data_IF_660986120414
#
_entry.id   IF_660986120414
#
_cell.length_a   1.000
_cell.length_b   1.000
_cell.length_c   1.000
_cell.angle_alpha   90.00
_cell.angle_beta   90.00
_cell.angle_gamma   90.00
#
_symmetry.space_group_name_H-M   'P 1'
#
loop_
_entity.id
_entity.type
_entity.pdbx_description
1 polymer ?
#
# COMPACT_ATOMS: atom_id res chain seq x y z
N UNK A 1 2.75 22.87 -12.13
CA UNK A 1 2.18 21.51 -12.88
C UNK A 1 0.90 21.87 -12.71
N UNK A 2 0.20 21.07 -13.91
CA UNK A 2 -1.50 21.26 -14.06
C UNK A 2 -1.77 19.43 -13.32
N UNK A 3 -2.00 19.00 -11.90
CA UNK A 3 -2.30 17.97 -11.50
C UNK A 3 -3.80 18.20 -11.64
N UNK A 4 -4.50 16.61 -11.81
CA UNK A 4 -5.94 16.99 -11.66
C UNK A 4 -5.97 16.77 -9.94
N UNK A 5 -7.07 16.72 -9.48
CA UNK A 5 -7.95 16.78 -8.29
C UNK A 5 -8.74 15.80 -8.61
N UNK A 6 -8.93 14.72 -7.68
CA UNK A 6 -10.22 13.69 -7.49
C UNK A 6 -10.85 14.03 -5.94
N UNK A 7 -11.75 13.54 -6.02
CA UNK A 7 -12.69 13.76 -4.72
C UNK A 7 -12.82 12.72 -4.24
N UNK A 8 -12.16 12.70 -2.99
CA UNK A 8 -11.94 11.06 -2.08
C UNK A 8 -13.74 11.20 -1.66
N UNK A 9 -14.19 10.51 -2.33
CA UNK A 9 -15.82 10.03 -2.33
C UNK A 9 -16.47 11.01 -0.79
N UNK A 10 -17.77 11.22 -0.24
CA UNK A 10 -17.77 11.68 1.15
C UNK A 10 -17.23 12.59 2.05
N UNK A 11 -15.83 12.03 2.02
CA UNK A 11 -15.16 13.07 2.51
C UNK A 11 -15.05 14.85 2.20
N UNK A 12 -14.96 14.84 0.90
CA UNK A 12 -15.25 15.90 0.33
C UNK A 12 -13.60 16.71 0.00
N UNK A 13 -12.36 15.65 0.51
CA UNK A 13 -11.21 16.09 0.06
C UNK A 13 -10.56 15.87 -1.46
N UNK A 14 -10.47 17.08 -1.17
CA UNK A 14 -9.59 16.89 -2.89
C UNK A 14 -8.38 16.81 -3.02
N UNK A 15 -8.04 15.80 -3.35
CA UNK A 15 -6.41 15.29 -3.51
C UNK A 15 -6.05 15.24 -4.73
N UNK A 16 -4.79 15.25 -4.87
CA UNK A 16 -4.14 14.57 -6.11
C UNK A 16 -4.38 13.97 -6.65
N UNK A 17 -4.64 13.46 -8.13
CA UNK A 17 -4.55 12.26 -8.66
C UNK A 17 -3.28 11.58 -8.71
N UNK A 18 -2.11 12.24 -8.01
CA UNK A 18 -0.80 11.77 -7.58
C UNK A 18 -1.00 11.65 -6.41
N UNK A 19 -1.06 10.51 -5.37
CA UNK A 19 -0.54 10.44 -3.92
C UNK A 19 0.61 9.91 -3.78
N UNK A 20 0.84 10.49 -2.03
CA UNK A 20 2.58 9.88 -2.01
C UNK A 20 2.07 8.74 -1.22
N UNK A 21 3.03 7.69 -1.04
CA UNK A 21 2.57 6.36 -0.46
C UNK A 21 3.69 6.15 0.32
N UNK A 22 3.89 6.68 1.57
CA UNK A 22 5.02 6.93 2.43
C UNK A 22 5.60 5.39 3.06
N UNK A 23 5.75 4.30 2.88
CA UNK A 23 5.88 3.10 2.91
C UNK A 23 7.13 2.92 2.98
N UNK A 24 7.51 3.22 1.22
CA UNK A 24 9.09 3.06 1.06
C UNK A 24 10.25 3.86 1.73
N UNK A 25 9.75 5.40 1.85
CA UNK A 25 10.91 6.03 2.76
C UNK A 25 11.56 5.53 3.77
N UNK A 26 10.50 4.61 5.11
CA UNK A 26 11.31 4.29 5.89
C UNK A 26 12.74 3.65 5.50
N UNK A 27 13.00 3.40 4.22
CA UNK A 27 14.08 2.69 4.29
C UNK A 27 15.03 3.72 3.67
N UNK A 28 15.04 5.07 3.47
CA UNK A 28 16.13 5.93 3.41
C UNK A 28 16.62 6.55 5.07
N UNK A 29 17.96 7.16 4.21
CA UNK A 29 17.67 7.89 5.63
C UNK A 29 17.04 9.00 5.92
N UNK A 30 17.16 9.96 6.89
CA UNK A 30 16.49 10.76 7.53
C UNK A 30 16.10 11.99 6.21
N UNK A 31 17.65 12.34 6.14
CA UNK A 31 17.58 13.74 5.69
C UNK A 31 16.84 13.48 3.80
N UNK A 32 17.17 12.14 3.30
CA UNK A 32 16.66 12.10 2.11
C UNK A 32 15.31 11.69 1.75
N UNK A 33 14.85 11.17 2.96
CA UNK A 33 13.51 10.94 2.81
C UNK A 33 12.69 12.72 2.81
N UNK A 34 13.20 12.97 3.98
CA UNK A 34 12.33 14.29 3.71
C UNK A 34 12.39 15.41 3.13
N UNK A 35 13.91 15.66 2.12
CA UNK A 35 13.71 16.29 1.10
C UNK A 35 13.00 15.44 -0.22
N UNK A 36 12.78 14.41 -0.27
CA UNK A 36 11.88 13.15 -1.30
C UNK A 36 10.60 14.13 -0.83
N UNK A 37 10.14 13.94 0.36
CA UNK A 37 8.68 14.11 0.58
C UNK A 37 8.71 15.74 0.58
N UNK A 38 9.56 16.52 0.72
CA UNK A 38 9.37 18.22 0.55
C UNK A 38 8.93 18.41 -1.13
N UNK A 39 9.99 17.80 -1.47
CA UNK A 39 9.94 18.07 -3.51
C UNK A 39 8.56 17.49 -3.30
N UNK A 40 8.18 16.21 -3.48
CA UNK A 40 6.94 15.71 -3.53
C UNK A 40 5.69 17.06 -3.44
N UNK A 41 5.77 17.83 -2.08
CA UNK A 41 4.74 18.48 -1.92
C UNK A 41 4.83 19.64 -3.07
N UNK A 42 6.10 20.20 -2.55
CA UNK A 42 6.05 21.44 -3.80
C UNK A 42 6.33 21.40 -5.45
N UNK A 43 6.07 20.01 -5.87
CA UNK A 43 5.58 19.78 -7.09
C UNK A 43 4.47 19.71 -6.86
N UNK A 44 3.42 19.77 -6.00
CA UNK A 44 2.33 20.31 -6.23
C UNK A 44 0.86 18.60 -4.97
N UNK A 45 1.87 17.55 -4.77
CA UNK A 45 1.24 16.41 -3.88
C UNK A 45 0.71 17.05 -2.94
N UNK A 46 -0.43 16.75 -3.15
CA UNK A 46 -1.48 17.11 -1.61
C UNK A 46 -1.76 16.18 -0.48
N UNK A 47 -1.66 14.78 -0.75
CA UNK A 47 -1.99 14.12 0.23
C UNK A 47 -0.65 12.83 0.32
N UNK A 48 -0.65 12.60 1.23
CA UNK A 48 0.05 11.25 2.12
C UNK A 48 -0.61 10.80 2.70
N UNK A 49 0.08 9.15 2.65
CA UNK A 49 -0.54 7.91 3.34
C UNK A 49 0.61 7.21 4.18
N UNK A 50 0.46 7.16 5.06
CA UNK A 50 1.35 6.58 6.18
C UNK A 50 0.72 5.76 7.28
N UNK A 51 1.32 5.44 8.05
CA UNK A 51 0.55 4.00 9.25
C UNK A 51 1.68 3.70 10.51
N UNK A 52 1.22 4.00 11.29
CA UNK A 52 2.21 4.00 12.90
C UNK A 52 2.56 2.56 12.41
N UNK A 53 2.74 1.60 11.96
CA UNK A 53 3.48 0.57 11.14
C UNK A 53 4.81 0.28 10.70
N UNK A 54 4.40 1.44 10.16
CA UNK A 54 6.07 2.09 8.81
C UNK A 54 6.91 2.61 9.49
N UNK A 55 7.92 1.92 10.89
CA UNK A 55 9.17 2.75 11.64
C UNK A 55 8.90 4.08 11.76
N UNK A 56 9.77 5.06 11.20
CA UNK A 56 10.28 6.24 11.22
C UNK A 56 9.38 7.31 10.15
N UNK A 57 8.61 5.98 9.54
CA UNK A 57 7.83 7.28 8.52
C UNK A 57 6.94 8.35 8.63
N UNK A 58 6.24 8.20 9.98
CA UNK A 58 5.52 8.95 10.11
C UNK A 58 6.76 10.58 10.88
N UNK A 59 7.46 10.35 11.66
CA UNK A 59 8.50 11.25 11.79
C UNK A 59 9.06 12.50 10.76
N UNK A 60 9.48 11.20 9.47
CA UNK A 60 9.86 11.83 8.61
C UNK A 60 8.98 12.70 7.64
N UNK A 61 7.23 11.88 7.45
CA UNK A 61 6.52 13.27 7.41
C UNK A 61 5.95 14.67 8.04
N UNK A 62 6.45 14.16 9.34
CA UNK A 62 6.24 15.50 10.36
C UNK A 62 7.49 16.23 10.00
N UNK A 63 8.72 15.91 10.52
CA UNK A 63 9.94 16.74 9.93
C UNK A 63 9.77 17.33 8.48
N UNK A 64 8.92 17.15 7.27
CA UNK A 64 9.08 17.50 6.25
C UNK A 64 8.09 18.48 5.57
N UNK A 65 6.67 18.07 6.79
CA UNK A 65 5.64 19.03 6.13
C UNK A 65 4.93 19.70 7.25
N UNK A 66 5.15 19.81 9.02
CA UNK A 66 4.71 20.62 9.47
C UNK A 66 4.47 21.91 9.51
N UNK A 67 5.12 22.62 8.85
CA UNK A 67 5.29 24.40 8.71
C UNK A 67 4.40 24.31 7.74
N UNK A 68 4.00 23.46 6.88
CA UNK A 68 2.92 23.69 5.64
C UNK A 68 1.18 22.57 5.80
N UNK A 69 1.18 21.82 7.39
CA UNK A 69 0.51 20.99 7.71
C UNK A 69 -1.28 21.42 6.99
N UNK A 70 -1.48 22.76 7.35
CA UNK A 70 -2.66 23.18 6.69
C UNK A 70 -2.62 22.61 5.06
N UNK A 71 -2.07 22.79 4.29
CA UNK A 71 -2.11 22.65 3.04
C UNK A 71 -2.06 21.21 2.29
N UNK A 72 -2.11 20.34 3.43
CA UNK A 72 -1.25 19.15 3.10
C UNK A 72 -2.76 17.83 3.84
N UNK A 73 -3.10 16.87 2.97
CA UNK A 73 -3.85 16.11 3.97
C UNK A 73 -2.63 14.65 3.57
N UNK A 74 -3.55 14.11 5.59
CA UNK A 74 -2.75 13.30 5.90
C UNK A 74 -3.59 12.61 6.61
N UNK A 75 -3.28 10.65 6.04
CA UNK A 75 -3.67 9.50 6.28
C UNK A 75 -2.76 8.64 7.42
N UNK A 76 -3.34 8.41 8.32
CA UNK A 76 -2.25 7.26 8.90
C UNK A 76 -3.23 6.22 9.54
N UNK A 77 -2.51 4.99 10.06
CA UNK A 77 -3.33 4.09 10.20
C UNK A 77 -2.67 3.35 11.66
N UNK A 78 -3.49 2.47 12.66
CA UNK A 78 -3.37 1.85 13.71
C UNK A 78 -3.21 0.15 13.29
N UNK A 79 -2.45 -0.12 13.67
CA UNK A 79 -2.50 -1.64 14.06
C UNK A 79 -3.22 -2.41 15.43
N UNK A 80 -3.53 -1.62 16.40
CA UNK A 80 -3.94 -1.80 17.95
C UNK A 80 -5.26 -2.61 17.78
N UNK A 81 -5.57 -3.67 18.70
CA UNK A 81 -6.43 -4.42 18.66
C UNK A 81 -7.70 -4.02 19.67
N UNK A 82 -7.21 -3.05 20.46
CA UNK A 82 -8.44 -2.41 21.51
C UNK A 82 -8.39 -1.39 21.31
N UNK A 83 -9.81 -0.22 21.99
CA UNK A 83 -9.96 0.93 21.44
C UNK A 83 -8.67 2.05 22.03
N UNK A 84 -8.44 1.26 23.06
CA UNK A 84 -7.19 2.22 23.73
C UNK A 84 -5.86 2.12 23.51
N UNK A 85 -5.53 0.92 22.93
CA UNK A 85 -4.56 0.22 21.63
C UNK A 85 -4.49 1.58 20.28
N UNK A 86 -5.55 1.99 19.65
CA UNK A 86 -5.83 2.48 18.80
C UNK A 86 -5.79 4.00 19.25
N UNK A 87 -6.19 4.56 20.27
CA UNK A 87 -5.79 5.61 20.89
C UNK A 87 -4.49 5.92 21.38
N UNK A 88 -3.81 4.95 21.81
CA UNK A 88 -2.75 5.87 21.83
C UNK A 88 -1.57 5.59 20.77
N UNK A 89 -1.82 4.63 19.57
CA UNK A 89 -1.52 5.01 18.67
C UNK A 89 -1.59 5.88 17.64
N UNK A 90 -2.71 6.28 18.00
CA UNK A 90 -3.31 8.11 17.39
C UNK A 90 -2.38 8.84 17.95
N UNK A 91 -2.03 8.83 19.12
CA UNK A 91 -1.16 9.41 20.26
C UNK A 91 -0.40 9.91 19.75
N UNK A 92 0.97 8.44 19.46
CA UNK A 92 2.26 8.97 19.02
C UNK A 92 2.30 9.27 17.99
N UNK A 93 1.19 8.75 17.11
CA UNK A 93 1.25 8.99 15.21
C UNK A 93 1.11 10.65 15.60
N UNK A 94 0.22 11.69 16.22
CA UNK A 94 0.06 12.87 16.57
C UNK A 94 1.38 13.16 16.89
N UNK A 95 2.58 12.84 17.90
CA UNK A 95 3.80 12.96 17.93
C UNK A 95 4.50 13.38 16.87
N UNK A 96 4.82 12.00 16.18
CA UNK A 96 5.86 12.01 15.09
C UNK A 96 5.31 12.89 13.88
N UNK A 97 3.99 12.98 13.76
CA UNK A 97 3.38 13.64 12.28
C UNK A 97 3.76 15.31 12.33
N UNK A 98 3.73 15.69 13.90
CA UNK A 98 3.93 16.90 14.41
C UNK A 98 2.62 17.72 14.50
N UNK A 99 1.41 16.82 14.41
CA UNK A 99 0.64 17.83 14.42
C UNK A 99 -0.33 17.58 15.61
N UNK A 100 -1.83 18.29 15.56
CA UNK A 100 -3.02 17.88 16.43
C UNK A 100 -3.75 17.00 15.91
N UNK A 101 -4.06 16.80 14.73
CA UNK A 101 -5.04 16.18 13.95
C UNK A 101 -4.48 15.43 12.42
N UNK A 102 -5.04 14.51 11.97
CA UNK A 102 -5.00 13.75 10.82
C UNK A 102 -6.05 13.73 10.51
N UNK A 103 -6.05 13.75 8.74
CA UNK A 103 -7.60 14.24 8.04
C UNK A 103 -7.85 12.83 8.00
N UNK A 104 -7.38 11.37 8.07
CA UNK A 104 -7.70 10.28 7.95
C UNK A 104 -7.33 9.11 8.53
N UNK A 105 -8.16 9.02 9.66
CA UNK A 105 -7.79 7.70 10.60
C UNK A 105 -8.17 6.41 9.97
N UNK A 106 -7.25 4.98 9.98
CA UNK A 106 -7.49 3.99 9.46
C UNK A 106 -7.54 2.60 10.48
N UNK A 107 -7.89 1.80 10.58
CA UNK A 107 -7.82 0.30 11.13
C UNK A 107 -7.28 0.02 9.88
N UNK A 108 -5.91 -0.97 10.30
CA UNK A 108 -4.73 -1.14 9.26
C UNK A 108 -4.99 -2.25 9.10
N UNK A 109 -5.21 -2.86 8.13
CA UNK A 109 -5.26 -4.25 7.48
C UNK A 109 -6.17 -5.21 8.80
N UNK A 110 -7.30 -4.30 8.27
CA UNK A 110 -8.04 -5.56 9.22
C UNK A 110 -8.90 -6.89 8.53
N UNK A 111 -9.24 -8.00 9.75
CA UNK A 111 -9.08 -9.41 8.86
C UNK A 111 -10.61 -9.62 9.08
N UNK A 112 -11.75 -8.71 9.60
CA UNK A 112 -13.16 -8.29 9.52
C UNK A 112 -13.70 -7.20 9.81
N UNK A 113 -14.90 -6.76 9.67
CA UNK A 113 -15.40 -5.29 10.21
C UNK A 113 -15.36 -5.40 12.13
N UNK A 114 -15.11 -4.75 12.54
CA UNK A 114 -15.24 -5.00 14.05
C UNK A 114 -17.09 -4.33 14.19
N UNK A 115 -17.37 -4.70 15.16
CA UNK A 115 -18.29 -4.57 15.68
C UNK A 115 -18.83 -3.13 16.28
N UNK A 116 -19.84 -2.10 15.48
CA UNK A 116 -19.64 -0.45 15.70
C UNK A 116 -20.47 -0.64 16.91
N UNK A 117 -21.35 -1.81 17.71
CA UNK A 117 -22.02 -1.58 18.94
C UNK A 117 -21.19 -1.71 19.77
N UNK A 118 -20.12 -2.40 19.62
CA UNK A 118 -18.72 -2.59 21.17
C UNK A 118 -18.30 -1.45 21.32
N UNK A 119 -18.63 -1.11 22.87
CA UNK A 119 -18.36 0.13 23.31
C UNK A 119 -16.61 0.19 23.35
N UNK A 120 -16.44 -0.79 23.68
CA UNK A 120 -14.66 -1.00 23.74
C UNK A 120 -13.96 -1.48 22.21
N UNK A 121 -14.75 -1.19 21.56
CA UNK A 121 -14.10 -1.80 20.13
C UNK A 121 -13.70 -0.99 19.28
N UNK A 122 -13.01 -1.36 18.53
CA UNK A 122 -12.08 -0.49 17.14
C UNK A 122 -12.49 0.13 16.38
N UNK A 123 -14.16 0.45 16.35
CA UNK A 123 -14.70 1.09 15.33
C UNK A 123 -15.17 2.49 16.68
N UNK A 124 -15.43 2.16 17.88
CA UNK A 124 -15.58 3.43 19.03
C UNK A 124 -14.84 3.90 18.88
N UNK A 125 -13.05 3.48 18.88
CA UNK A 125 -12.02 3.84 19.30
C UNK A 125 -11.81 5.28 17.83
N UNK A 126 -12.19 4.82 16.54
CA UNK A 126 -12.34 5.56 15.69
C UNK A 126 -13.47 7.03 15.92
N UNK A 127 -14.37 6.42 16.06
CA UNK A 127 -15.72 7.19 16.43
C UNK A 127 -15.09 8.49 17.11
N UNK A 128 -14.59 8.10 19.10
CA UNK A 128 -13.98 9.00 19.52
C UNK A 128 -12.85 9.85 19.17
N UNK A 129 -12.13 8.97 18.36
CA UNK A 129 -11.02 10.27 17.83
C UNK A 129 -11.55 10.93 17.14
N UNK A 130 -12.54 10.76 16.53
CA UNK A 130 -12.98 11.90 15.49
C UNK A 130 -13.69 12.65 16.56
N UNK A 131 -14.62 12.46 17.14
CA UNK A 131 -15.41 13.62 17.91
C UNK A 131 -14.37 14.22 19.36
N UNK A 132 -12.81 13.93 19.18
CA UNK A 132 -11.87 14.45 19.57
C UNK A 132 -11.25 15.70 18.70
N UNK A 133 -11.68 15.53 17.75
CA UNK A 133 -10.75 16.07 16.62
C UNK A 133 -9.73 16.10 16.75
N UNK A 134 -8.82 14.66 16.81
CA UNK A 134 -8.18 13.89 16.23
C UNK A 134 -7.98 13.73 15.10
N UNK A 135 -8.75 13.57 14.18
CA UNK A 135 -9.06 12.96 13.06
C UNK A 135 -10.01 13.51 12.28
N UNK A 136 -10.18 13.78 11.23
CA UNK A 136 -11.49 14.49 10.40
C UNK A 136 -12.33 13.48 9.52
N UNK A 137 -11.60 12.28 9.05
CA UNK A 137 -12.50 11.32 8.70
C UNK A 137 -11.75 9.96 9.42
N UNK A 138 -12.79 8.88 9.18
CA UNK A 138 -12.33 7.49 9.49
C UNK A 138 -12.58 6.25 8.53
N UNK A 139 -11.69 5.39 8.42
CA UNK A 139 -11.53 4.81 7.34
C UNK A 139 -10.87 3.21 7.80
N UNK A 140 -11.23 2.30 6.56
CA UNK A 140 -10.27 0.90 7.03
C UNK A 140 -9.02 0.45 6.03
N UNK A 141 -8.44 -0.12 6.32
CA UNK A 141 -7.61 -1.07 4.99
C UNK A 141 -7.76 -1.93 4.90
N UNK A 142 -8.05 -2.86 4.53
CA UNK A 142 -8.28 -4.52 4.10
C UNK A 142 -7.34 -4.98 3.07
N UNK A 143 -7.20 -6.34 3.11
CA UNK A 143 -6.53 -6.90 1.53
C UNK A 143 -7.79 -8.36 1.24
N UNK A 144 -8.89 -8.33 2.20
CA UNK A 144 -10.02 -9.12 1.99
C UNK A 144 -10.72 -8.58 0.76
N UNK A 145 -11.36 -8.91 -0.02
CA UNK A 145 -12.54 -7.71 -0.58
C UNK A 145 -13.62 -8.13 0.03
N UNK A 146 -13.94 -8.95 0.48
CA UNK A 146 -15.52 -9.12 1.16
C UNK A 146 -15.41 -8.31 2.36
N UNK A 147 -14.33 -7.95 3.06
CA UNK A 147 -13.87 -7.49 4.11
C UNK A 147 -14.23 -5.72 4.19
N UNK A 148 -13.46 -5.23 2.25
CA UNK A 148 -13.55 -3.97 1.88
C UNK A 148 -15.46 -3.48 1.44
N UNK A 149 -15.55 -4.47 0.45
CA UNK A 149 -17.08 -4.53 0.17
C UNK A 149 -18.38 -4.77 1.31
N UNK A 150 -17.85 -5.23 2.27
CA UNK A 150 -18.59 -4.98 3.43
C UNK A 150 -18.33 -3.52 4.32
N UNK A 151 -17.35 -3.24 4.48
CA UNK A 151 -16.87 -1.57 5.19
C UNK A 151 -17.63 -0.59 4.03
N UNK A 152 -17.62 -0.54 2.26
CA UNK A 152 -17.95 0.57 1.60
C UNK A 152 -19.39 0.81 1.36
N UNK A 153 -20.19 -0.90 2.38
CA UNK A 153 -21.73 -1.02 2.03
C UNK A 153 -22.28 -0.24 3.36
N UNK A 154 -21.25 -0.49 4.65
CA UNK A 154 -21.91 -0.03 5.57
C UNK A 154 -22.50 1.01 6.31
N UNK A 155 -21.82 2.23 5.53
CA UNK A 155 -22.09 3.74 5.55
C UNK A 155 -21.50 3.87 7.12
N UNK A 156 -20.83 3.01 7.29
CA UNK A 156 -19.36 3.70 8.74
C UNK A 156 -18.54 3.79 8.76
N UNK A 157 -17.88 3.75 7.54
CA UNK A 157 -16.06 4.10 7.03
C UNK A 157 -16.55 5.35 5.73
N UNK A 158 -15.65 6.28 6.00
CA UNK A 158 -15.52 7.36 5.07
C UNK A 158 -14.53 6.99 3.94
N UNK A 159 -13.60 5.87 4.31
CA UNK A 159 -13.01 5.99 3.24
C UNK A 159 -12.63 4.02 3.36
N UNK A 160 -12.18 3.40 2.16
CA UNK A 160 -11.54 2.33 2.00
C UNK A 160 -10.35 1.91 1.31
N UNK A 161 -9.47 1.36 1.80
CA UNK A 161 -7.84 1.18 1.52
C UNK A 161 -7.61 -0.11 1.21
N UNK A 162 -7.69 -0.38 -0.17
CA UNK A 162 -7.33 -1.82 -0.82
C UNK A 162 -6.66 -1.79 -1.83
N UNK A 163 -5.82 -2.71 -2.39
CA UNK A 163 -4.95 -3.10 -3.20
C UNK A 163 -5.68 -2.99 -4.59
N UNK A 164 -5.38 -2.13 -5.29
CA UNK A 164 -5.92 -1.63 -6.55
C UNK A 164 -4.51 -1.72 -7.73
N UNK A 165 -4.66 -1.83 -8.81
CA UNK A 165 -3.68 -1.79 -10.18
C UNK A 165 -4.38 -2.74 -11.05
N UNK A 166 -3.51 -2.07 -12.27
CA UNK A 166 -4.25 -3.23 -13.55
C UNK A 166 -3.76 -4.47 -13.12
N UNK A 167 -3.33 -5.29 -12.68
CA UNK A 167 -3.14 -6.46 -12.40
C UNK A 167 -4.45 -6.96 -11.49
N UNK A 168 -5.19 -6.25 -11.15
CA UNK A 168 -6.60 -6.23 -9.92
C UNK A 168 -7.79 -7.44 -11.13
N UNK A 169 -7.90 -8.44 -10.59
CA UNK A 169 -8.87 -9.68 -10.76
C UNK A 169 -10.44 -7.93 -11.31
N UNK A 170 -11.15 -8.98 -12.24
CA UNK A 170 -12.43 -8.26 -12.15
C UNK A 170 -13.24 -8.56 -10.81
N UNK A 171 -13.20 -9.24 -9.85
CA UNK A 171 -13.89 -9.26 -8.79
C UNK A 171 -13.47 -7.98 -7.72
N UNK A 172 -11.94 -7.59 -7.68
CA UNK A 172 -11.31 -6.60 -7.13
C UNK A 172 -11.47 -5.31 -7.74
N UNK A 173 -12.02 -5.18 -8.71
CA UNK A 173 -12.16 -4.22 -9.74
C UNK A 173 -14.00 -3.94 -9.34
N UNK A 174 -14.87 -4.69 -8.77
CA UNK A 174 -16.38 -4.59 -8.57
C UNK A 174 -16.02 -3.43 -7.17
N UNK A 175 -15.15 -3.21 -6.04
CA UNK A 175 -14.77 -2.06 -5.50
C UNK A 175 -15.11 -1.57 -5.53
N UNK A 176 -14.06 -0.63 -7.04
CA UNK A 176 -14.61 0.85 -7.38
C UNK A 176 -15.10 1.25 -7.64
N UNK A 177 -16.89 -0.04 -8.19
CA UNK A 177 -18.09 0.52 -8.57
C UNK A 177 -18.95 0.81 -7.17
N UNK A 178 -18.60 -0.18 -6.68
CA UNK A 178 -19.22 -0.22 -4.82
C UNK A 178 -18.69 1.21 -4.07
N UNK A 179 -17.29 1.81 -4.44
CA UNK A 179 -17.24 2.78 -3.35
C UNK A 179 -17.99 3.79 -4.37
N UNK A 180 -17.75 4.00 -5.32
CA UNK A 180 -18.78 5.01 -6.28
C UNK A 180 -19.65 5.29 -5.53
N UNK A 181 -20.70 4.25 -5.85
CA UNK A 181 -22.58 4.07 -5.69
C UNK A 181 -22.90 4.32 -4.06
N UNK A 182 -21.98 4.01 -3.27
CA UNK A 182 -21.89 4.49 -1.71
C UNK A 182 -21.12 5.40 -1.38
N UNK A 183 -20.58 6.22 -1.94
CA UNK A 183 -19.88 7.83 -2.21
C UNK A 183 -18.79 7.25 -0.91
N UNK A 184 -18.07 6.63 -1.04
CA UNK A 184 -16.89 6.19 -0.19
C UNK A 184 -15.55 6.32 -0.41
N UNK A 185 -14.50 6.97 -0.07
CA UNK A 185 -13.20 7.80 -1.21
C UNK A 185 -12.48 6.04 -0.69
N UNK A 186 -11.99 5.69 -1.97
CA UNK A 186 -11.28 4.65 -2.18
C UNK A 186 -9.82 4.89 -2.23
N UNK A 187 -9.02 3.92 -1.82
CA UNK A 187 -7.82 4.80 -1.60
C UNK A 187 -6.87 3.50 -2.02
N UNK A 188 -6.18 3.10 -3.48
CA UNK A 188 -5.30 2.35 -4.00
C UNK A 188 -4.04 2.25 -3.37
N UNK A 189 -4.17 1.79 -2.49
CA UNK A 189 -2.71 0.68 -1.97
C UNK A 189 -1.99 0.01 -3.28
N UNK A 190 -0.57 -0.68 -3.42
CA UNK A 190 0.19 -1.42 -4.02
C UNK A 190 -0.55 -1.18 -5.34
N UNK A 191 -0.29 0.06 -6.00
CA UNK A 191 -0.95 0.74 -7.38
C UNK A 191 0.22 0.07 -8.40
N UNK A 192 1.20 -0.21 -8.12
CA UNK A 192 2.66 -0.84 -8.40
C UNK A 192 3.07 -2.36 -8.46
N UNK A 193 1.79 -3.02 -7.79
CA UNK A 193 1.62 -4.40 -7.62
C UNK A 193 3.08 -4.80 -6.20
N UNK A 194 3.72 -4.34 -5.58
CA UNK A 194 4.38 -4.81 -4.89
C UNK A 194 5.50 -4.18 -5.87
N UNK A 195 6.09 -3.51 -6.77
CA UNK A 195 7.18 -2.90 -7.71
C UNK A 195 7.20 -4.39 -8.69
N UNK A 196 5.94 -5.15 -9.13
CA UNK A 196 6.15 -5.82 -9.84
C UNK A 196 5.27 -5.45 -11.78
N UNK A 197 4.66 -4.37 -11.36
CA UNK A 197 4.22 -3.76 -12.30
C UNK A 197 5.67 -3.08 -13.41
N UNK A 198 5.65 -2.96 -14.52
CA UNK A 198 6.85 -2.65 -15.13
C UNK A 198 7.32 -1.32 -15.44
N UNK A 199 5.73 -0.12 -15.62
CA UNK A 199 5.63 0.98 -16.10
C UNK A 199 4.95 1.93 -15.13
N UNK A 200 5.63 2.91 -14.36
CA UNK A 200 4.81 3.40 -13.69
C UNK A 200 3.46 4.68 -14.35
N UNK A 201 4.53 5.05 -16.16
CA UNK A 201 3.65 5.79 -16.49
C UNK A 201 2.34 4.85 -17.53
N UNK A 202 2.19 3.41 -17.33
CA UNK A 202 0.51 2.89 -17.93
C UNK A 202 -0.04 2.43 -16.63
N UNK A 203 0.59 2.50 -15.46
CA UNK A 203 -0.03 2.32 -14.07
C UNK A 203 -0.93 4.09 -13.71
N UNK A 204 -0.19 5.06 -13.98
CA UNK A 204 -0.94 6.00 -13.86
C UNK A 204 -2.01 6.68 -15.08
N UNK A 205 -1.91 6.19 -16.10
CA UNK A 205 -2.73 6.07 -17.65
C UNK A 205 -4.35 5.04 -16.79
N UNK A 206 -3.66 3.83 -16.36
CA UNK A 206 -5.10 2.97 -15.78
C UNK A 206 -5.82 3.92 -14.83
N UNK A 207 -5.15 4.67 -14.01
CA UNK A 207 -6.05 5.72 -12.48
C UNK A 207 -6.55 6.64 -13.35
N UNK A 208 -6.00 6.79 -14.13
CA UNK A 208 -6.62 8.37 -15.12
C UNK A 208 -7.77 8.42 -15.51
N UNK A 209 -8.19 6.57 -16.00
CA UNK A 209 -9.19 6.20 -15.89
C UNK A 209 -10.46 5.76 -14.89
N UNK A 210 -9.98 5.84 -13.84
CA UNK A 210 -10.91 5.91 -12.04
C UNK A 210 -10.99 6.71 -11.99
N UNK A 211 -11.70 7.82 -11.91
CA UNK A 211 -11.88 9.05 -11.26
C UNK A 211 -12.11 8.89 -9.31
N UNK A 212 -12.92 7.65 -9.36
CA UNK A 212 -12.79 7.60 -7.79
C UNK A 212 -12.08 6.65 -7.05
N UNK A 213 -10.88 6.40 -7.64
CA UNK A 213 -9.91 5.45 -7.00
C UNK A 213 -8.19 6.51 -7.32
N UNK A 214 -7.63 6.81 -5.53
CA UNK A 214 -6.93 7.49 -5.49
C UNK A 214 -5.82 7.02 -5.00
N UNK A 215 -5.08 6.69 -6.03
CA UNK A 215 -3.55 5.65 -6.22
C UNK A 215 -2.34 6.28 -4.53
N UNK A 216 -2.22 5.68 -3.69
CA UNK A 216 -0.67 6.36 -3.42
C UNK A 216 0.14 5.34 -3.86
N UNK A 217 0.71 6.19 -4.25
CA UNK A 217 2.52 5.66 -4.85
C UNK A 217 3.50 5.71 -3.96
N UNK A 218 4.04 4.11 -4.17
CA UNK A 218 5.04 4.13 -3.28
C UNK A 218 6.36 4.62 -3.51
N UNK A 219 6.80 5.69 -3.28
CA UNK A 219 8.30 6.30 -4.30
C UNK A 219 9.23 6.61 -2.81
N UNK A 220 10.98 6.43 -3.26
CA UNK A 220 11.47 6.40 -2.52
C UNK A 220 12.57 6.78 -3.69
N UNK A 221 12.64 7.15 -4.54
CA UNK A 221 13.90 7.47 -5.54
C UNK A 221 13.43 8.95 -5.77
N UNK A 222 14.35 9.72 -6.17
CA UNK A 222 13.55 10.95 -7.11
C UNK A 222 13.07 10.88 -8.53
N UNK A 223 13.81 10.38 -9.60
CA UNK A 223 13.19 9.34 -10.42
C UNK A 223 11.93 8.64 -10.53
N UNK A 224 11.49 8.35 -9.11
CA UNK A 224 10.61 7.64 -9.27
C UNK A 224 9.26 8.88 -9.10
N UNK A 225 9.40 9.66 -8.21
CA UNK A 225 8.31 10.80 -8.29
C UNK A 225 8.39 11.71 -9.38
N UNK A 226 9.50 12.00 -10.16
CA UNK A 226 9.63 12.82 -11.57
C UNK A 226 8.51 11.90 -12.82
N UNK A 227 8.63 10.34 -12.54
CA UNK A 227 7.90 9.60 -13.79
C UNK A 227 6.53 10.04 -13.59
N UNK A 228 6.00 10.23 -12.51
CA UNK A 228 4.41 10.48 -11.73
C UNK A 228 3.91 11.69 -12.25
N UNK A 229 4.98 12.75 -11.94
CA UNK A 229 4.94 14.06 -12.01
C UNK A 229 4.81 14.27 -13.44
N UNK A 230 5.51 14.65 -14.35
CA UNK A 230 5.68 14.08 -16.11
C UNK A 230 4.25 13.49 -16.35
N UNK A 231 3.76 12.38 -15.90
CA UNK A 231 2.90 11.83 -16.50
C UNK A 231 1.55 12.39 -16.18
N UNK A 232 1.40 13.31 -15.21
CA UNK A 232 0.60 14.22 -14.28
C UNK A 232 0.40 15.26 -15.18
N UNK A 233 1.76 16.23 -15.98
CA UNK A 233 2.09 16.95 -16.35
C UNK A 233 1.77 17.23 -17.52
N UNK A 234 1.80 15.55 -18.92
CA UNK A 234 1.46 15.42 -19.81
C UNK A 234 0.27 15.41 -19.91
N UNK A 235 -0.68 14.96 -18.69
CA UNK A 235 -1.75 14.41 -19.06
C UNK A 235 -2.60 13.41 -19.87
N UNK A 236 -0.96 12.27 -19.25
CA UNK A 236 -1.57 11.22 -20.25
C UNK A 236 -2.42 10.08 -19.79
N UNK A 237 -3.29 9.52 -20.82
CA UNK A 237 -4.11 8.94 -21.19
C UNK A 237 -3.77 7.65 -21.44
N UNK A 238 -4.49 6.29 -21.71
CA UNK A 238 -4.65 4.80 -21.89
C UNK A 238 -4.30 4.94 -23.41
N UNK A 239 -3.02 5.09 -23.94
CA UNK A 239 -2.96 5.01 -25.23
C UNK A 239 -3.00 3.02 -25.62
N UNK A 240 -2.94 2.64 -26.49
CA UNK A 240 -2.84 0.88 -27.15
C UNK A 240 -1.18 0.99 -27.42
N UNK A 241 -0.39 1.56 -27.08
CA UNK A 241 0.77 0.77 -26.55
C UNK A 241 0.84 1.12 -24.93
N UNK A 242 0.61 1.94 -24.31
CA UNK A 242 0.15 1.64 -22.79
C UNK A 242 -0.45 0.52 -22.67
N UNK A 243 -1.55 0.43 -22.86
CA UNK A 243 -2.18 -0.88 -22.97
C UNK A 243 -1.59 -2.10 -23.38
N UNK A 244 -1.04 -2.40 -24.50
CA UNK A 244 0.06 -3.41 -24.62
C UNK A 244 0.93 -4.03 -24.00
N UNK A 245 1.54 -2.92 -22.73
CA UNK A 245 2.13 -3.13 -21.79
C UNK A 245 1.79 -3.33 -20.14
N UNK A 246 0.39 -2.99 -20.15
CA UNK A 246 -0.77 -3.62 -19.95
C UNK A 246 -0.99 -4.87 -19.54
N UNK A 247 -1.49 -5.80 -21.10
CA UNK A 247 -1.86 -6.60 -21.53
C UNK A 247 -0.46 -8.05 -21.52
N UNK A 248 0.81 -7.66 -22.03
CA UNK A 248 1.96 -8.44 -21.61
C UNK A 248 2.19 -8.01 -20.36
N UNK A 249 1.93 -7.26 -19.16
CA UNK A 249 2.16 -8.27 -17.47
C UNK A 249 1.37 -8.53 -16.99
N UNK A 250 -0.04 -8.47 -17.71
CA UNK A 250 -1.03 -9.00 -16.98
C UNK A 250 -0.98 -10.93 -17.40
N UNK A 251 -0.26 -11.14 -18.83
CA UNK A 251 -0.08 -12.24 -19.31
C UNK A 251 0.96 -12.97 -18.45
N UNK A 252 1.99 -12.01 -18.41
CA UNK A 252 3.66 -12.54 -17.59
C UNK A 252 3.34 -12.99 -16.14
N UNK A 253 2.15 -12.01 -15.66
CA UNK A 253 1.86 -12.25 -14.09
C UNK A 253 0.60 -13.03 -14.05
N UNK A 254 0.11 -14.07 -14.72
CA UNK A 254 -0.95 -14.35 -14.64
C UNK A 254 -0.82 -15.84 -13.82
N UNK A 255 -1.47 -16.11 -12.93
CA UNK A 255 -1.25 -17.36 -12.34
C UNK A 255 -1.24 -16.67 -10.78
N UNK A 256 -0.79 -18.02 -9.70
CA UNK A 256 -0.30 -18.23 -8.29
C UNK A 256 0.74 -17.26 -7.72
N UNK A 257 0.71 -15.80 -8.02
CA UNK A 257 1.69 -15.05 -7.42
C UNK A 257 1.82 -14.80 -5.79
N UNK A 258 2.56 -14.67 -5.13
CA UNK A 258 2.19 -13.84 -3.87
C UNK A 258 1.67 -12.41 -3.93
N UNK A 259 1.07 -11.70 -3.52
CA UNK A 259 0.81 -10.32 -3.62
C UNK A 259 1.08 -9.68 -1.95
N UNK A 260 2.23 -10.10 -1.25
CA UNK A 260 2.91 -9.64 -0.45
C UNK A 260 2.18 -8.76 0.66
N UNK A 261 1.02 -9.62 1.05
CA UNK A 261 0.16 -8.86 2.28
C UNK A 261 0.21 -9.27 3.34
N UNK A 262 1.27 -10.36 3.83
CA UNK A 262 1.82 -10.43 5.21
C UNK A 262 0.76 -11.33 5.56
N UNK A 263 -0.86 -11.62 5.52
CA UNK A 263 -1.21 -12.36 6.39
C UNK A 263 -1.15 -13.79 7.01
N UNK A 264 -0.35 -14.33 5.81
CA UNK A 264 0.89 -15.51 6.30
C UNK A 264 1.68 -15.98 7.61
N UNK A 265 1.97 -14.46 8.01
CA UNK A 265 3.08 -13.98 8.93
C UNK A 265 2.09 -14.35 10.37
N UNK A 266 3.09 -14.92 11.35
CA UNK A 266 4.32 -15.22 11.52
C UNK A 266 4.58 -16.34 10.87
N UNK A 267 5.88 -16.52 9.86
CA UNK A 267 5.70 -18.20 10.12
C UNK A 267 6.65 -19.03 10.75
N UNK A 268 6.75 -20.28 11.36
CA UNK A 268 7.32 -20.71 12.65
C UNK A 268 8.62 -20.92 12.06
N UNK A 269 8.92 -21.14 11.13
CA UNK A 269 10.71 -21.44 10.91
C UNK A 269 10.95 -19.97 10.22
N UNK A 270 10.53 -19.26 10.62
CA UNK A 270 10.86 -17.54 10.21
C UNK A 270 11.25 -17.61 8.53
N UNK A 271 10.19 -17.91 7.24
CA UNK A 271 10.62 -17.59 6.40
C UNK A 271 9.34 -16.43 5.92
N UNK A 272 10.20 -15.29 5.31
CA UNK A 272 9.48 -13.88 4.36
C UNK A 272 8.51 -14.18 3.94
N UNK A 273 7.57 -14.81 3.48
CA UNK A 273 6.34 -15.00 2.74
C UNK A 273 6.64 -13.82 1.58
N UNK A 274 5.99 -12.56 2.24
CA UNK A 274 5.61 -11.48 1.12
C UNK A 274 6.91 -11.57 0.56
N UNK A 275 8.25 -11.32 0.41
CA UNK A 275 9.67 -11.57 -0.18
C UNK A 275 9.39 -12.66 -0.86
N UNK A 276 9.73 -13.75 -0.09
CA UNK A 276 10.56 -15.30 -0.91
C UNK A 276 9.10 -15.48 -1.64
N UNK A 277 8.05 -15.64 -1.51
CA UNK A 277 6.97 -15.82 -2.12
C UNK A 277 7.05 -15.26 -3.59
N UNK A 278 7.70 -14.03 -3.99
CA UNK A 278 7.50 -13.27 -4.95
C UNK A 278 8.89 -13.58 -5.67
N UNK A 279 9.96 -13.83 -4.95
CA UNK A 279 11.49 -13.62 -5.41
C UNK A 279 11.77 -13.46 -6.84
N UNK A 280 11.18 -14.95 -7.12
CA UNK A 280 11.60 -15.05 -9.17
C UNK A 280 10.90 -13.92 -10.01
N UNK A 281 9.73 -13.12 -9.21
CA UNK A 281 9.44 -12.26 -10.09
C UNK A 281 10.01 -10.86 -9.76
N UNK A 282 11.00 -10.35 -8.46
CA UNK A 282 11.54 -9.33 -8.30
C UNK A 282 12.80 -9.49 -8.60
N UNK A 283 13.54 -10.53 -8.90
CA UNK A 283 14.66 -10.94 -9.51
C UNK A 283 14.44 -10.39 -11.00
N UNK A 284 13.19 -10.23 -12.05
CA UNK A 284 13.01 -10.23 -13.25
C UNK A 284 12.61 -8.79 -13.38
N UNK A 285 12.06 -8.34 -12.56
CA UNK A 285 11.00 -7.10 -12.71
C UNK A 285 11.65 -5.98 -11.54
N UNK A 286 12.39 -6.20 -10.77
CA UNK A 286 13.25 -4.73 -9.95
C UNK A 286 14.61 -5.24 -10.17
N UNK A 287 15.58 -4.13 -9.58
CA UNK A 287 16.81 -4.28 -9.42
C UNK A 287 17.39 -5.45 -8.62
N UNK A 288 17.51 -6.38 -9.62
CA UNK A 288 18.01 -7.76 -8.94
C UNK A 288 19.03 -7.96 -8.10
N UNK A 289 19.87 -7.05 -8.36
CA UNK A 289 20.91 -6.77 -6.79
C UNK A 289 20.98 -6.98 -5.58
N UNK A 290 19.65 -5.81 -5.64
CA UNK A 290 19.30 -5.80 -4.23
C UNK A 290 19.39 -7.28 -3.24
N UNK A 291 18.98 -8.50 -4.13
CA UNK A 291 18.28 -9.57 -3.38
C UNK A 291 19.93 -10.39 -3.51
N UNK A 292 20.97 -10.34 -4.24
CA UNK A 292 22.13 -10.91 -4.69
C UNK A 292 23.04 -10.60 -3.46
N UNK A 293 22.93 -10.65 -2.06
CA UNK A 293 23.75 -10.44 -1.08
C UNK A 293 23.72 -11.79 -0.08
N UNK A 294 24.90 -12.18 0.54
CA UNK A 294 24.84 -13.16 1.32
C UNK A 294 23.29 -13.39 2.27
N UNK A 295 22.96 -12.22 3.38
CA UNK A 295 21.66 -12.21 3.63
C UNK A 295 20.72 -12.72 3.47
N UNK A 296 20.27 -12.16 1.62
CA UNK A 296 19.26 -12.54 1.23
C UNK A 296 19.31 -13.58 0.41
N UNK A 297 20.58 -14.86 0.48
CA UNK A 297 20.55 -16.12 0.34
C UNK A 297 20.10 -16.47 1.40
N UNK A 298 20.82 -16.68 2.74
CA UNK A 298 20.59 -17.07 4.22
C UNK A 298 18.65 -17.03 4.08
N UNK A 299 17.74 -15.80 4.36
CA UNK A 299 16.77 -15.61 4.04
C UNK A 299 15.70 -16.65 2.32
N UNK A 300 16.77 -16.50 1.96
CA UNK A 300 15.83 -17.31 1.09
C UNK A 300 15.93 -18.72 0.96
N UNK A 301 17.16 -19.47 1.71
CA UNK A 301 17.29 -20.80 1.80
C UNK A 301 16.19 -20.78 3.32
N UNK A 302 15.93 -20.13 4.03
CA UNK A 302 14.96 -20.71 5.18
C UNK A 302 13.59 -22.00 4.32
N UNK A 303 13.61 -21.47 2.71
CA UNK A 303 12.33 -22.61 1.82
C UNK A 303 12.66 -23.53 2.20
N UNK A 304 13.92 -23.93 2.30
CA UNK A 304 14.20 -25.75 2.61
C UNK A 304 14.05 -26.14 4.19
N UNK A 305 13.62 -25.31 4.98
CA UNK A 305 13.73 -25.45 6.42
C UNK A 305 12.12 -25.27 6.70
N UNK A 306 10.83 -25.28 5.78
CA UNK A 306 9.68 -25.38 5.47
C UNK A 306 8.84 -26.83 6.41
N UNK A 307 8.33 -27.10 7.16
CA UNK A 307 8.06 -27.94 7.78
C UNK A 307 6.14 -28.34 7.13
N UNK A 308 6.01 -27.90 5.99
CA UNK A 308 4.67 -28.59 5.64
C UNK A 308 3.46 -27.94 6.38
N UNK A 309 3.76 -27.07 7.84
CA UNK A 309 2.21 -26.85 8.62
C UNK A 309 0.84 -26.37 7.91
N UNK A 310 0.74 -25.49 6.46
CA UNK A 310 -0.13 -25.11 5.98
C UNK A 310 -0.98 -23.74 6.37
N UNK A 311 -0.17 -23.19 7.40
CA UNK A 311 -0.01 -21.79 7.91
C UNK A 311 -0.79 -20.80 7.34
N UNK A 312 0.24 -20.64 5.85
CA UNK A 312 0.21 -19.82 5.08
C UNK A 312 -0.85 -19.77 4.12
N UNK A 313 -1.15 -21.22 3.27
CA UNK A 313 -2.24 -21.45 2.78
C UNK A 313 -3.51 -21.16 3.58
N UNK A 314 -3.66 -21.25 4.55
CA UNK A 314 -4.89 -21.16 5.22
C UNK A 314 -5.43 -19.62 5.90
N UNK A 315 -4.15 -18.80 5.90
CA UNK A 315 -4.16 -17.35 6.24
C UNK A 315 -4.52 -16.52 4.67
N UNK A 316 -4.01 -17.52 3.34
CA UNK A 316 -4.03 -16.38 2.51
C UNK A 316 -4.93 -16.08 1.41
N UNK A 317 -5.64 -15.09 1.96
CA UNK A 317 -7.03 -14.39 0.99
C UNK A 317 -7.12 -14.87 -0.37
N UNK A 318 -5.88 -15.23 -1.24
CA UNK A 318 -5.95 -15.74 -2.63
C UNK A 318 -6.10 -16.83 -2.59
N UNK A 319 -5.87 -18.24 -1.22
CA UNK A 319 -5.85 -19.43 -1.80
C UNK A 319 -4.55 -19.90 -2.03
N UNK A 320 -3.16 -19.48 -1.71
CA UNK A 320 -1.63 -19.79 -2.47
C UNK A 320 -0.89 -20.70 -1.60
N UNK A 321 -0.62 -21.48 -2.68
CA UNK A 321 -0.02 -22.58 -1.52
C UNK A 321 1.54 -22.34 -1.52
N UNK A 322 1.71 -21.32 -0.04
CA UNK A 322 3.24 -20.49 -0.18
C UNK A 322 4.12 -21.49 0.49
N UNK A 323 3.64 -22.95 0.88
CA UNK A 323 4.83 -23.90 1.18
C UNK A 323 5.78 -24.19 -0.18
N UNK A 324 4.78 -24.42 -1.50
CA UNK A 324 4.90 -24.88 -2.48
C UNK A 324 5.57 -23.45 -3.36
N UNK A 325 5.26 -22.57 -3.20
CA UNK A 325 5.79 -21.70 -3.86
C UNK A 325 6.75 -20.85 -3.59
N UNK A 326 7.00 -20.69 -1.91
CA UNK A 326 8.88 -20.73 -1.39
C UNK A 326 9.77 -21.51 -1.82
N UNK A 327 9.66 -23.15 -2.12
CA UNK A 327 10.65 -24.17 -2.72
C UNK A 327 10.62 -23.74 -3.88
N UNK A 328 9.93 -23.53 -4.88
CA UNK A 328 10.05 -23.30 -6.09
C UNK A 328 10.80 -21.86 -6.56
N UNK A 329 10.52 -20.47 -5.90
CA UNK A 329 10.80 -19.46 -5.72
C UNK A 329 12.39 -19.45 -5.40
N UNK A 330 13.06 -20.53 -4.47
CA UNK A 330 14.56 -20.84 -3.62
C UNK A 330 15.14 -21.72 -4.96
N UNK A 331 14.81 -22.87 -5.78
CA UNK A 331 15.24 -23.55 -7.12
C UNK A 331 15.42 -22.56 -7.84
N UNK A 332 14.17 -21.52 -8.34
CA UNK A 332 14.79 -20.40 -8.66
C UNK A 332 15.53 -19.22 -8.74
N UNK A 333 15.73 -18.72 -7.42
CA UNK A 333 16.65 -17.93 -6.99
C UNK A 333 18.18 -18.75 -7.18
N UNK A 334 18.56 -19.94 -6.88
CA UNK A 334 19.68 -20.73 -6.72
C UNK A 334 20.17 -20.33 -8.62
N UNK A 335 19.20 -20.80 -9.45
CA UNK A 335 19.28 -21.02 -10.78
C UNK A 335 19.86 -19.41 -11.24
N UNK A 336 19.04 -18.61 -10.60
CA UNK A 336 19.38 -16.71 -11.23
C UNK A 336 20.73 -16.73 -10.73
N UNK A 337 21.08 -16.45 -9.78
CA UNK A 337 22.31 -16.19 -9.32
C UNK A 337 23.27 -16.87 -9.29
N UNK A 338 23.64 -18.43 -10.21
CA UNK A 338 24.69 -18.47 -10.62
C UNK A 338 24.60 -18.18 -12.21
N UNK A 339 23.48 -18.19 -12.94
CA UNK A 339 23.71 -17.30 -14.54
C UNK A 339 23.99 -16.24 -14.02
N UNK A 340 24.19 -15.60 -12.97
CA UNK A 340 24.76 -14.06 -12.65
C UNK A 340 26.11 -13.85 -12.27
N UNK A 341 26.67 -14.98 -11.80
CA UNK A 341 27.86 -15.51 -11.53
C UNK A 341 28.11 -15.12 -9.57
N UNK A 342 27.16 -14.81 -9.27
CA UNK A 342 27.20 -14.45 -7.83
C UNK A 342 27.35 -15.70 -6.85
N UNK A 343 27.36 -17.02 -6.79
CA UNK A 343 27.07 -18.29 -6.61
C UNK A 343 26.35 -19.69 -6.53
#
# INVERSE_FOLDING_TARGET
MNMKMKRLGRTGLMVTENSFGALPIQRLPRDEAVSLVRNAYEAGINYFDTARAYSDSEEKLGLALSDVRQNVIISTKSMGKTRDAVLRDLGVSLQNLKTDYVDILQLHNIPALPDPEDPEGLYTALVQARQAGKCRFIGITAHRLDVALAAARSGLYDTVQFPISYLSSDEDMQLVDVCREHDVGLIAMKALAGGLVSSGTAAFAFFAGLPNAVPIWGIQRPSELREFLDAADKQVALTPELQSIIDRDKQELTGNFCRGCGYCQPCPVGIDMPTVGRMSLLLRRSPWQTYATPEWREKMSLAEKCIGCGACQSRCPYGIDGSQLARANWEDYKVFMHEKGIF
#
